data_IF_718216187746
#
_entry.id   IF_718216187746
#
_cell.length_a   1.000
_cell.length_b   1.000
_cell.length_c   1.000
_cell.angle_alpha   90.00
_cell.angle_beta   90.00
_cell.angle_gamma   90.00
#
_symmetry.space_group_name_H-M   'P 1'
#
loop_
_entity.id
_entity.type
_entity.pdbx_description
1 polymer ?
#
# COMPACT_ATOMS: atom_id res chain seq x y z
N UNK A 1 -6.31 -1.74 19.65
CA UNK A 1 -6.61 -1.26 18.18
C UNK A 1 -8.42 -1.54 18.66
N UNK A 2 -9.20 -2.40 18.90
CA UNK A 2 -10.82 -2.33 18.57
C UNK A 2 -11.24 -1.74 20.42
N UNK A 3 -10.52 -1.39 21.12
CA UNK A 3 -11.05 0.04 22.33
C UNK A 3 -10.92 1.08 21.92
N UNK A 4 -9.64 1.29 21.06
CA UNK A 4 -9.49 2.60 20.53
C UNK A 4 -10.97 2.76 19.30
N UNK A 5 -11.13 2.23 18.81
CA UNK A 5 -12.59 2.12 17.99
C UNK A 5 -13.81 2.39 18.49
N UNK A 6 -14.12 1.35 19.56
CA UNK A 6 -15.10 1.72 20.74
C UNK A 6 -14.95 2.82 21.08
N UNK A 7 -13.88 3.51 21.93
CA UNK A 7 -13.85 4.84 22.59
C UNK A 7 -14.05 6.07 21.01
N UNK A 8 -13.60 5.80 20.32
CA UNK A 8 -13.91 6.91 19.11
C UNK A 8 -15.06 6.66 18.62
N UNK A 9 -15.67 6.05 17.70
CA UNK A 9 -17.46 5.59 17.96
C UNK A 9 -18.23 6.51 19.22
N UNK A 10 -17.88 6.06 20.55
CA UNK A 10 -18.43 6.62 21.74
C UNK A 10 -18.11 8.44 21.94
N UNK A 11 -17.22 8.84 21.19
CA UNK A 11 -16.53 10.02 21.38
C UNK A 11 -17.20 10.79 20.12
N UNK A 12 -17.11 10.73 19.50
CA UNK A 12 -18.00 11.01 18.07
C UNK A 12 -19.52 11.00 18.12
N UNK A 13 -19.94 10.10 18.59
CA UNK A 13 -21.43 9.79 18.49
C UNK A 13 -21.96 9.19 17.40
N UNK A 14 -20.44 8.53 16.39
CA UNK A 14 -20.89 8.39 14.67
C UNK A 14 -20.16 6.96 14.87
N UNK A 15 -20.85 5.54 14.02
CA UNK A 15 -20.25 4.33 13.39
C UNK A 15 -18.93 4.88 12.57
N UNK A 16 -17.96 4.01 13.22
CA UNK A 16 -16.73 3.49 12.22
C UNK A 16 -16.86 2.87 11.19
N UNK A 17 -16.99 3.20 9.94
CA UNK A 17 -17.28 2.12 8.59
C UNK A 17 -16.09 1.74 7.86
N UNK A 18 -15.06 2.70 8.25
CA UNK A 18 -13.64 2.16 7.64
C UNK A 18 -12.44 2.12 8.24
N UNK A 19 -11.54 1.06 8.25
CA UNK A 19 -10.35 1.34 8.68
C UNK A 19 -9.07 0.95 8.23
N UNK A 20 -7.98 1.91 8.05
CA UNK A 20 -6.81 2.07 7.66
C UNK A 20 -5.93 1.27 8.77
N UNK A 21 -5.05 0.25 8.56
CA UNK A 21 -4.06 -0.21 9.02
C UNK A 21 -2.17 0.45 8.72
N UNK A 22 -2.51 1.65 9.02
CA UNK A 22 -1.14 2.38 8.44
C UNK A 22 -0.97 3.39 9.00
N UNK A 23 0.30 4.13 9.36
CA UNK A 23 1.01 4.52 10.32
C UNK A 23 2.32 4.19 10.17
N UNK A 24 2.79 4.17 11.46
CA UNK A 24 4.11 3.59 12.79
C UNK A 24 3.88 2.10 13.03
N UNK A 25 5.22 1.80 12.63
CA UNK A 25 5.24 0.26 12.18
C UNK A 25 4.91 -0.74 11.32
N UNK A 26 4.81 -2.36 11.21
CA UNK A 26 4.48 -3.07 10.36
C UNK A 26 3.41 -4.18 10.32
N UNK A 27 2.31 -3.66 10.23
CA UNK A 27 1.21 -4.54 10.69
C UNK A 27 1.32 -6.63 10.44
N UNK A 28 2.06 -6.66 9.30
CA UNK A 28 2.74 -7.61 9.17
C UNK A 28 3.29 -8.50 9.71
N UNK A 29 4.06 -7.50 10.96
CA UNK A 29 5.83 -8.57 11.44
C UNK A 29 4.66 -8.83 12.80
N UNK A 30 3.21 -8.28 13.16
CA UNK A 30 2.41 -8.64 14.05
C UNK A 30 1.52 -9.55 13.74
N UNK A 31 1.52 -10.12 12.60
CA UNK A 31 0.58 -11.16 11.67
C UNK A 31 -0.60 -11.61 12.32
N UNK A 32 0.23 -12.39 13.58
CA UNK A 32 -1.28 -13.06 14.53
C UNK A 32 -2.27 -12.53 15.57
N UNK A 33 -1.53 -11.05 16.17
CA UNK A 33 -2.19 -10.46 16.43
C UNK A 33 -3.07 -9.16 15.57
N UNK A 34 -2.50 -9.29 14.26
CA UNK A 34 -3.71 -8.43 13.17
C UNK A 34 -4.46 -9.41 12.86
N UNK A 35 -4.77 -10.58 12.67
CA UNK A 35 -5.46 -11.74 12.23
C UNK A 35 -6.33 -11.68 12.75
N UNK A 36 -6.04 -12.10 14.59
CA UNK A 36 -7.18 -11.97 15.61
C UNK A 36 -7.85 -11.02 15.57
N UNK A 37 -7.63 -9.08 15.53
CA UNK A 37 -8.01 -8.13 15.48
C UNK A 37 -8.91 -8.12 14.39
N UNK A 38 -8.67 -8.11 13.10
CA UNK A 38 -9.75 -8.25 11.29
C UNK A 38 -10.92 -9.69 11.89
N UNK A 39 -10.43 -10.40 12.60
CA UNK A 39 -11.87 -11.68 13.23
C UNK A 39 -12.94 -10.90 14.17
N UNK A 40 -12.39 -10.65 15.20
CA UNK A 40 -12.88 -9.59 15.74
C UNK A 40 -13.67 -8.09 15.33
N UNK A 41 -13.02 -7.43 14.88
CA UNK A 41 -13.65 -6.50 14.14
C UNK A 41 -14.61 -6.84 13.18
N UNK A 42 -14.31 -7.81 12.40
CA UNK A 42 -15.71 -8.03 11.71
C UNK A 42 -16.90 -8.87 12.20
N UNK A 43 -16.22 -9.42 12.79
CA UNK A 43 -17.74 -10.34 13.64
C UNK A 43 -18.92 -9.43 13.76
N UNK A 44 -19.86 -10.44 13.31
CA UNK A 44 -21.48 -9.57 13.63
C UNK A 44 -21.69 -9.79 14.64
N UNK A 45 -21.01 -10.16 15.98
CA UNK A 45 -21.58 -9.58 17.38
C UNK A 45 -20.69 -8.46 18.19
N UNK A 46 -19.66 -7.92 17.12
CA UNK A 46 -18.77 -7.13 17.30
C UNK A 46 -19.59 -5.51 16.61
N UNK A 47 -18.13 -4.64 15.89
CA UNK A 47 -18.22 -3.46 15.65
C UNK A 47 -18.89 -4.14 13.96
N UNK A 48 -18.77 -5.42 13.99
CA UNK A 48 -19.48 -5.66 12.40
C UNK A 48 -18.66 -4.17 10.99
N UNK A 49 -17.69 -4.51 11.19
CA UNK A 49 -17.40 -3.80 9.64
C UNK A 49 -16.24 -4.82 8.62
N UNK A 50 -17.30 -4.97 7.88
CA UNK A 50 -16.94 -5.51 6.45
C UNK A 50 -15.45 -5.83 5.77
N UNK A 51 -14.89 -6.68 5.47
CA UNK A 51 -13.41 -6.62 4.90
C UNK A 51 -12.54 -5.51 4.13
N UNK A 52 -13.81 -5.63 3.07
CA UNK A 52 -13.90 -4.78 1.99
C UNK A 52 -13.74 -3.38 2.87
N UNK A 53 -14.05 -2.93 3.79
CA UNK A 53 -14.42 -1.39 4.35
C UNK A 53 -12.58 -1.30 5.09
N UNK A 54 -11.70 -2.37 5.16
CA UNK A 54 -11.07 -2.63 5.63
C UNK A 54 -9.39 -2.51 4.76
N UNK A 55 -8.04 -1.55 4.74
CA UNK A 55 -7.01 -1.60 4.00
C UNK A 55 -5.96 -1.89 4.91
N UNK A 56 -5.29 -2.53 4.77
CA UNK A 56 -4.07 -3.32 5.42
C UNK A 56 -2.96 -2.70 4.94
N UNK A 57 -2.20 -1.97 5.45
CA UNK A 57 -0.53 -1.60 4.85
C UNK A 57 0.34 -2.07 4.89
N UNK A 58 1.50 -2.41 4.19
CA UNK A 58 2.58 -3.24 4.57
C UNK A 58 4.15 -2.93 3.49
N UNK A 59 4.99 -2.35 4.32
CA UNK A 59 6.22 -2.01 3.65
C UNK A 59 7.17 -3.18 2.56
N UNK A 60 6.25 -4.35 2.75
CA UNK A 60 6.93 -5.49 1.98
C UNK A 60 7.28 -6.66 2.08
N UNK A 61 6.71 -7.66 3.78
CA UNK A 61 7.23 -8.55 3.60
C UNK A 61 6.62 -9.56 3.23
N UNK A 62 7.46 -9.98 1.93
CA UNK A 62 6.74 -11.44 1.09
C UNK A 62 6.72 -12.30 1.69
N UNK A 63 7.28 -12.87 2.66
CA UNK A 63 6.43 -14.13 3.28
C UNK A 63 5.17 -13.99 4.02
N UNK A 64 5.09 -12.37 4.11
CA UNK A 64 4.01 -12.19 5.09
C UNK A 64 2.89 -12.21 4.69
N UNK A 65 2.99 -11.22 3.25
CA UNK A 65 2.02 -11.24 1.72
C UNK A 65 1.50 -12.78 1.44
N UNK A 66 2.52 -13.50 1.48
CA UNK A 66 2.47 -15.07 0.86
C UNK A 66 1.19 -15.77 2.08
N UNK A 67 1.92 -15.80 3.44
CA UNK A 67 0.57 -15.79 4.57
C UNK A 67 -0.89 -15.28 4.53
N UNK A 68 -1.01 -13.75 3.61
CA UNK A 68 -2.18 -13.05 4.20
C UNK A 68 -2.98 -14.03 2.67
N UNK A 69 -2.15 -14.23 1.80
CA UNK A 69 -3.31 -14.77 0.62
C UNK A 69 -3.74 -15.63 0.77
N UNK A 70 -3.46 -17.19 1.31
CA UNK A 70 -3.65 -18.01 2.06
C UNK A 70 -5.08 -18.00 3.19
N UNK A 71 -5.15 -16.68 3.92
CA UNK A 71 -6.14 -16.56 4.71
C UNK A 71 -7.43 -15.89 3.66
N UNK A 72 -7.16 -15.65 2.46
CA UNK A 72 -8.44 -14.91 1.21
C UNK A 72 -9.42 -14.04 1.72
N UNK A 73 -8.41 -13.49 2.73
CA UNK A 73 -9.56 -12.12 3.31
C UNK A 73 -9.90 -11.11 1.86
N UNK A 74 -10.81 -10.35 2.13
CA UNK A 74 -11.90 -9.81 1.10
C UNK A 74 -11.31 -8.41 1.73
N UNK A 75 -10.17 -8.11 2.48
CA UNK A 75 -9.72 -6.78 2.70
C UNK A 75 -8.86 -5.87 1.21
N UNK A 76 -8.41 -4.80 1.58
CA UNK A 76 -7.50 -4.39 0.31
C UNK A 76 -5.83 -4.13 0.49
N UNK A 77 -5.03 -4.75 0.17
CA UNK A 77 -4.00 -4.89 0.65
C UNK A 77 -2.87 -3.23 0.05
N UNK A 78 -2.65 -3.15 0.63
CA UNK A 78 -1.84 -1.57 0.01
C UNK A 78 -0.02 -2.04 0.39
N UNK A 79 0.58 -1.53 -0.47
CA UNK A 79 1.92 -1.87 -0.45
C UNK A 79 2.81 -0.79 -1.01
N UNK A 80 3.38 -0.69 0.48
CA UNK A 80 4.57 0.67 0.49
C UNK A 80 5.72 0.59 -0.55
N UNK A 81 5.34 0.77 -1.65
CA UNK A 81 6.42 0.59 -3.35
C UNK A 81 7.71 1.33 -3.09
N UNK A 82 7.02 2.63 -3.27
CA UNK A 82 8.03 4.26 -3.05
C UNK A 82 8.84 4.74 -3.89
N UNK A 83 9.26 3.56 -4.60
CA UNK A 83 10.34 3.58 -6.04
C UNK A 83 10.08 2.29 -6.89
N UNK A 84 10.58 2.81 -8.46
CA UNK A 84 9.78 1.54 -9.25
C UNK A 84 11.03 0.60 -9.60
N UNK A 85 12.39 0.62 -8.70
CA UNK A 85 13.60 -0.27 -9.07
C UNK A 85 14.31 -0.55 -7.78
N UNK A 86 15.30 -1.19 -7.77
CA UNK A 86 16.33 -1.13 -6.41
C UNK A 86 16.93 -0.39 -5.91
N UNK A 87 17.81 -0.28 -6.90
CA UNK A 87 18.55 1.00 -6.68
C UNK A 87 18.17 2.31 -5.91
N UNK A 88 16.66 3.06 -6.08
CA UNK A 88 15.99 4.13 -5.50
C UNK A 88 15.33 3.47 -3.98
N UNK A 89 14.62 2.25 -4.39
CA UNK A 89 14.13 1.68 -3.15
C UNK A 89 15.12 1.53 -1.99
N UNK A 90 16.06 0.27 -2.11
CA UNK A 90 17.12 0.42 -0.89
C UNK A 90 17.21 1.69 -0.62
N UNK A 91 17.70 3.05 -1.04
CA UNK A 91 17.76 4.02 -0.42
C UNK A 91 16.57 4.52 0.43
N UNK A 92 15.56 4.59 0.18
CA UNK A 92 14.56 4.96 0.94
C UNK A 92 13.66 3.73 1.93
N UNK A 93 13.87 2.28 1.63
CA UNK A 93 13.11 1.32 2.40
C UNK A 93 14.20 0.26 2.52
N UNK A 94 14.86 0.19 3.87
CA UNK A 94 15.78 -0.82 4.20
C UNK A 94 15.04 -2.86 3.83
N UNK A 95 14.12 -2.66 3.60
CA UNK A 95 13.37 -4.05 3.58
C UNK A 95 13.85 -4.26 2.12
N UNK A 96 14.22 -2.86 1.32
CA UNK A 96 14.16 -4.00 0.15
C UNK A 96 15.42 -5.10 -0.20
N UNK A 97 16.83 -4.70 0.88
CA UNK A 97 17.86 -5.29 0.50
C UNK A 97 17.41 -6.75 1.16
N UNK A 98 16.29 -7.20 2.01
CA UNK A 98 15.53 -8.67 2.19
C UNK A 98 14.99 -8.95 1.00
N UNK A 99 14.26 -7.94 0.75
CA UNK A 99 12.76 -8.51 -0.63
C UNK A 99 13.15 -7.45 -1.78
N UNK A 100 13.83 -7.37 -3.04
CA UNK A 100 13.90 -6.96 -4.03
C UNK A 100 12.83 -6.40 -4.53
N UNK A 101 12.50 -5.35 -5.57
CA UNK A 101 11.05 -5.26 -6.44
C UNK A 101 10.90 -6.10 -6.69
N UNK A 102 11.62 -7.14 -7.73
CA UNK A 102 10.85 -8.11 -8.49
C UNK A 102 10.19 -9.33 -7.58
N UNK A 103 11.17 -9.27 -6.84
CA UNK A 103 10.79 -10.65 -5.42
C UNK A 103 9.06 -9.87 -4.62
N UNK A 104 9.24 -9.10 -4.50
CA UNK A 104 7.87 -7.89 -3.60
C UNK A 104 6.83 -8.34 -4.91
N UNK A 105 7.24 -7.86 -6.39
CA UNK A 105 5.74 -7.83 -6.95
C UNK A 105 5.18 -9.47 -7.54
N UNK A 106 6.20 -10.64 -7.57
CA UNK A 106 6.35 -11.76 -7.49
C UNK A 106 5.19 -12.06 -6.44
N UNK A 107 5.34 -11.56 -4.93
CA UNK A 107 4.77 -12.09 -4.02
C UNK A 107 3.07 -11.66 -4.55
N UNK A 108 3.14 -9.87 -4.31
CA UNK A 108 1.70 -9.36 -4.94
C UNK A 108 0.81 -9.69 -5.85
N UNK A 109 2.11 -10.38 -7.33
CA UNK A 109 1.07 -11.04 -8.42
C UNK A 109 0.18 -12.06 -7.76
N UNK A 110 1.00 -13.29 -6.45
CA UNK A 110 0.59 -14.53 -6.19
C UNK A 110 -0.68 -13.93 -5.31
N UNK A 111 -0.66 -12.83 -4.57
CA UNK A 111 -1.75 -12.82 -3.62
C UNK A 111 -3.26 -12.26 -4.61
N UNK A 112 -2.99 -11.16 -5.37
CA UNK A 112 -4.38 -11.29 -6.22
C UNK A 112 -4.46 -12.26 -6.96
N UNK A 113 -3.82 -13.10 -7.38
CA UNK A 113 -3.83 -14.54 -7.74
C UNK A 113 -5.08 -15.56 -7.15
N UNK A 114 -4.59 -15.27 -5.65
CA UNK A 114 -4.98 -16.41 -4.86
C UNK A 114 -6.80 -15.73 -3.81
N UNK A 115 -6.75 -14.47 -3.96
CA UNK A 115 -7.49 -13.86 -3.35
C UNK A 115 -8.43 -12.81 -4.14
N UNK A 116 -7.93 -12.99 -5.48
CA UNK A 116 -9.12 -12.25 -6.74
C UNK A 116 -9.10 -10.44 -5.97
N UNK A 117 -8.33 -9.65 -5.60
CA UNK A 117 -8.68 -8.72 -5.42
C UNK A 117 -7.53 -7.82 -5.51
N UNK A 118 -7.85 -6.41 -5.88
CA UNK A 118 -6.73 -5.18 -6.02
C UNK A 118 -5.81 -4.98 -5.19
N UNK A 119 -4.66 -4.74 -5.68
CA UNK A 119 -3.97 -4.25 -4.52
C UNK A 119 -3.91 -2.64 -4.92
N UNK A 120 -3.23 -1.93 -3.57
CA UNK A 120 -3.08 -0.63 -4.23
C UNK A 120 -1.72 -0.46 -3.77
N UNK A 121 -1.13 0.28 -4.23
CA UNK A 121 0.70 0.35 -4.29
C UNK A 121 0.54 2.36 -3.80
N UNK A 122 0.99 2.10 -2.81
CA UNK A 122 1.54 3.93 -2.24
C UNK A 122 2.82 3.83 -2.89
N UNK A 123 3.24 5.21 -3.46
CA UNK A 123 4.32 6.29 -3.55
C UNK A 123 4.70 7.28 -3.23
N UNK A 124 5.14 7.20 -2.43
CA UNK A 124 5.27 8.47 -1.94
C UNK A 124 6.30 9.77 -3.03
N UNK A 125 6.31 10.47 -3.58
CA UNK A 125 7.01 11.39 -4.17
C UNK A 125 7.76 12.30 -4.02
N UNK A 126 9.12 12.11 -3.83
CA UNK A 126 10.44 12.80 -3.41
C UNK A 126 10.62 13.36 -4.86
N UNK A 127 11.14 14.88 -4.58
CA UNK A 127 11.26 15.42 -5.40
C UNK A 127 13.23 15.19 -5.62
N UNK A 128 12.94 14.76 -7.12
CA UNK A 128 14.68 14.55 -7.74
C UNK A 128 15.13 13.38 -7.07
N UNK A 129 14.41 12.31 -6.55
CA UNK A 129 14.78 10.82 -6.26
C UNK A 129 14.01 10.15 -7.24
N UNK A 130 12.77 9.81 -7.10
CA UNK A 130 11.28 8.76 -7.69
C UNK A 130 10.68 9.89 -8.48
N UNK A 131 10.76 10.84 -8.96
CA UNK A 131 9.71 11.77 -9.28
C UNK A 131 9.82 12.20 -10.90
N UNK A 132 10.30 11.36 -11.55
CA UNK A 132 11.14 11.74 -12.67
C UNK A 132 10.25 10.68 -13.71
N UNK A 133 10.34 11.29 -15.22
CA UNK A 133 9.84 10.59 -15.89
C UNK A 133 9.76 8.82 -16.40
N UNK A 134 11.56 8.85 -16.14
CA UNK A 134 11.96 7.25 -16.02
C UNK A 134 11.43 6.42 -15.43
N UNK A 135 11.05 7.08 -13.81
CA UNK A 135 10.53 6.32 -12.68
C UNK A 135 8.88 6.00 -13.03
N UNK A 136 8.06 7.14 -13.88
CA UNK A 136 6.69 6.84 -14.21
C UNK A 136 7.05 5.79 -15.04
N UNK A 137 7.37 5.63 -16.25
CA UNK A 137 7.66 4.33 -17.04
C UNK A 137 7.96 3.06 -16.07
N UNK A 138 8.82 2.91 -15.71
CA UNK A 138 9.34 1.77 -15.37
C UNK A 138 8.38 1.62 -14.18
N UNK A 139 7.70 2.13 -13.47
CA UNK A 139 6.63 1.98 -12.35
C UNK A 139 5.17 1.64 -12.97
N UNK A 140 4.99 2.33 -14.57
CA UNK A 140 3.86 1.81 -15.51
C UNK A 140 4.66 0.19 -16.38
N UNK A 141 5.75 -0.07 -16.16
CA UNK A 141 5.99 -1.44 -16.80
C UNK A 141 6.05 -2.26 -15.65
N UNK A 142 6.45 -2.21 -14.44
CA UNK A 142 6.10 -2.64 -12.93
C UNK A 142 5.01 -3.04 -12.90
N UNK A 143 4.14 -2.55 -13.12
CA UNK A 143 2.28 -2.71 -12.81
C UNK A 143 1.92 -3.19 -13.75
N UNK A 144 2.25 -3.41 -15.12
CA UNK A 144 1.93 -3.72 -16.21
C UNK A 144 1.02 -5.45 -15.88
N UNK A 145 -0.75 -5.13 -16.25
CA UNK A 145 -1.55 -6.22 -16.43
C UNK A 145 -1.81 -6.76 -14.89
N UNK A 146 -1.56 -5.88 -14.08
CA UNK A 146 -2.17 -6.04 -12.42
C UNK A 146 -3.22 -5.51 -12.24
N UNK A 147 -4.12 -4.65 -12.86
CA UNK A 147 -5.08 -3.86 -12.31
C UNK A 147 -5.16 -3.65 -11.41
N UNK A 148 -3.87 -3.22 -10.78
CA UNK A 148 -3.68 -2.18 -9.10
C UNK A 148 -4.45 -0.62 -9.20
N UNK A 149 -4.33 -0.32 -8.71
CA UNK A 149 -4.01 1.09 -7.94
C UNK A 149 -3.23 1.85 -7.80
N UNK A 150 -2.30 2.87 -7.98
CA UNK A 150 -1.30 3.65 -7.73
C UNK A 150 -2.08 5.23 -6.57
N UNK A 151 -1.66 5.35 -5.59
CA UNK A 151 -1.67 6.12 -4.89
C UNK A 151 -0.53 7.36 -4.83
N UNK A 152 -0.24 7.77 -5.25
CA UNK A 152 0.74 9.28 -5.83
C UNK A 152 0.66 10.21 -4.61
N UNK A 153 1.53 10.15 -3.44
CA UNK A 153 1.28 11.24 -2.41
C UNK A 153 2.55 11.59 -2.26
N UNK A 154 2.44 12.84 -2.15
CA UNK A 154 3.00 13.82 -2.23
C UNK A 154 3.99 14.58 -1.30
N UNK A 155 4.88 14.33 -0.44
CA UNK A 155 5.75 14.32 0.61
C UNK A 155 5.10 15.32 1.53
N UNK A 156 5.54 15.16 2.98
CA UNK A 156 5.16 16.76 3.50
C UNK A 156 6.69 17.04 3.92
N UNK A 157 6.79 18.25 4.23
CA UNK A 157 8.10 18.92 4.25
C UNK A 157 8.29 18.80 6.05
N UNK A 158 9.34 17.78 6.04
CA UNK A 158 10.39 17.35 7.79
C UNK A 158 11.56 18.33 7.43
N UNK A 159 11.62 19.01 9.15
CA UNK A 159 12.65 19.91 9.12
C UNK A 159 13.62 19.00 9.26
N UNK A 160 15.17 19.35 8.61
CA UNK A 160 16.00 18.95 8.76
C UNK A 160 16.32 17.34 8.13
N UNK A 161 14.84 16.98 6.79
CA UNK A 161 15.32 16.13 5.99
C UNK A 161 15.88 16.26 4.99
N UNK A 162 16.78 15.25 4.13
CA UNK A 162 17.19 15.69 3.16
C UNK A 162 16.02 15.41 2.00
N UNK A 163 14.86 14.87 2.09
CA UNK A 163 13.84 14.71 1.48
C UNK A 163 12.66 15.96 1.41
N UNK A 164 12.35 16.04 -0.02
CA UNK A 164 11.59 17.55 -0.26
C UNK A 164 10.39 17.21 -1.10
N UNK A 165 9.41 17.70 -1.16
CA UNK A 165 8.40 17.68 -1.96
C UNK A 165 8.49 17.61 -3.50
N UNK A 166 7.83 16.76 -4.19
CA UNK A 166 7.58 17.47 -5.41
C UNK A 166 6.34 17.75 -6.00
N UNK A 167 6.60 19.21 -6.79
CA UNK A 167 5.40 20.13 -6.94
C UNK A 167 4.35 19.51 -7.73
N UNK A 168 3.24 19.99 -7.66
CA UNK A 168 1.81 19.60 -8.43
C UNK A 168 2.21 19.25 -9.78
N UNK A 169 3.06 20.30 -10.51
CA UNK A 169 3.05 20.35 -11.93
C UNK A 169 3.79 19.39 -12.10
N UNK A 170 4.76 18.45 -11.14
CA UNK A 170 5.47 17.41 -11.71
C UNK A 170 4.65 16.06 -11.42
N UNK A 171 3.58 16.14 -10.32
CA UNK A 171 2.58 15.04 -10.07
C UNK A 171 2.19 14.84 -10.97
N UNK A 172 1.36 15.87 -11.70
CA UNK A 172 0.03 15.73 -12.64
C UNK A 172 0.84 15.08 -13.84
N UNK A 173 2.43 16.18 -14.08
CA UNK A 173 2.98 15.06 -15.22
C UNK A 173 3.29 13.17 -15.00
N UNK A 174 3.77 13.14 -13.90
CA UNK A 174 3.90 11.54 -13.73
C UNK A 174 2.77 10.77 -13.88
N UNK A 175 1.66 11.63 -13.02
CA UNK A 175 0.21 11.05 -13.62
C UNK A 175 -0.09 10.89 -14.71
N UNK A 176 -0.21 11.38 -15.78
CA UNK A 176 -0.18 11.78 -16.99
C UNK A 176 0.53 10.49 -17.78
N UNK A 177 1.78 10.71 -17.29
CA UNK A 177 2.66 9.45 -17.83
C UNK A 177 2.19 8.09 -17.39
N UNK A 178 1.91 7.96 -16.63
CA UNK A 178 1.57 6.79 -15.76
C UNK A 178 0.56 6.08 -16.40
N UNK A 179 -0.84 6.78 -16.47
CA UNK A 179 -2.47 6.66 -17.06
C UNK A 179 -1.87 6.27 -18.30
N UNK A 180 -0.91 6.95 -19.13
CA UNK A 180 -0.86 6.44 -20.75
C UNK A 180 -0.52 5.32 -20.92
N UNK A 181 0.66 5.13 -19.86
CA UNK A 181 1.53 3.51 -20.27
C UNK A 181 0.44 2.57 -19.79
N UNK A 182 -0.13 3.00 -18.87
CA UNK A 182 -1.25 2.13 -18.02
C UNK A 182 -2.65 1.76 -19.21
N UNK A 183 -3.31 3.02 -19.77
CA UNK A 183 -4.10 2.83 -20.61
C UNK A 183 -4.20 1.63 -21.90
N UNK A 184 -2.78 1.26 -22.24
CA UNK A 184 -2.63 0.72 -23.78
C UNK A 184 -2.86 -0.86 -22.83
N UNK A 185 -3.26 -1.64 -21.94
CA UNK A 185 -3.77 -2.82 -21.73
C UNK A 185 -5.23 -2.66 -21.14
N UNK A 186 -5.85 -2.37 -21.76
CA UNK A 186 -7.23 -2.22 -21.22
C UNK A 186 -7.38 -2.32 -23.17
N UNK A 187 -7.63 -3.24 -23.97
CA UNK A 187 -7.58 -3.71 -25.35
C UNK A 187 -8.17 -5.28 -25.02
#
# INVERSE_FOLDING_TARGET
>A
ICSEIYTAQKDIGERISHIVLMGIGEPLDNFDEVMRFLENISSPEGVNIGMRNISLSTCGLVPKIDQLAEKKLQLTLSVSLHAPNNDIRSGMMPVNDAYPVEVLMQAVRRYQETTGRRVSFEYSMVRGVNDSDACARQLADLIRGMGAHVNLIPINPVDGSPYSATDAANVRRFQQKLAVSYTHLRA
#
